data_IF_772544603767
#
_entry.id   IF_772544603767
#
_cell.length_a   1.000
_cell.length_b   1.000
_cell.length_c   1.000
_cell.angle_alpha   90.00
_cell.angle_beta   90.00
_cell.angle_gamma   90.00
#
_symmetry.space_group_name_H-M   'P 1'
#
loop_
_entity.id
_entity.type
_entity.pdbx_description
1 polymer ?
#
# COMPACT_ATOMS: atom_id res chain seq x y z
N UNK A 1 0.68 -16.99 6.47
CA UNK A 1 0.37 -16.02 6.15
C UNK A 1 -0.45 -14.84 7.14
N UNK A 2 -0.19 -13.74 7.41
CA UNK A 2 -0.40 -12.68 8.33
C UNK A 2 -1.14 -11.60 7.52
N UNK A 3 -2.20 -10.57 8.19
CA UNK A 3 -2.94 -10.07 7.91
C UNK A 3 -2.46 -8.35 8.64
N UNK A 4 -2.57 -7.59 8.42
CA UNK A 4 -2.22 -6.35 8.51
C UNK A 4 -2.92 -5.43 8.04
N UNK A 5 -3.89 -4.03 9.09
CA UNK A 5 -4.55 -2.81 8.83
C UNK A 5 -4.26 -1.66 8.81
N UNK A 6 -4.50 -1.02 8.39
CA UNK A 6 -3.80 1.03 9.02
C UNK A 6 -5.18 1.14 8.90
N UNK A 7 -4.87 2.27 9.53
CA UNK A 7 -6.25 3.55 9.23
C UNK A 7 -5.24 4.75 8.08
N UNK A 8 -5.53 5.16 7.16
CA UNK A 8 -4.90 6.51 6.71
C UNK A 8 -5.94 7.59 5.99
N UNK A 9 -6.05 8.47 6.55
CA UNK A 9 -7.09 9.43 6.07
C UNK A 9 -8.75 8.75 6.16
N UNK A 10 -8.81 8.30 7.46
CA UNK A 10 -10.44 8.29 7.74
C UNK A 10 -10.78 6.32 6.37
N UNK A 11 -10.03 6.25 5.85
CA UNK A 11 -9.62 4.50 5.09
C UNK A 11 -9.06 3.56 5.72
N UNK A 12 -9.44 2.44 6.08
CA UNK A 12 -8.85 1.34 6.47
C UNK A 12 -8.35 0.40 5.00
N UNK A 13 -6.99 0.31 4.89
CA UNK A 13 -6.25 -0.30 4.04
C UNK A 13 -5.98 -1.58 4.72
N UNK A 14 -6.14 -2.96 4.01
CA UNK A 14 -5.98 -4.11 4.52
C UNK A 14 -4.99 -4.67 3.26
N UNK A 15 -3.84 -5.38 4.16
CA UNK A 15 -2.48 -6.27 3.41
C UNK A 15 -2.37 -6.98 3.80
N UNK A 16 -1.77 -8.35 2.93
CA UNK A 16 -1.13 -9.36 3.54
C UNK A 16 0.01 -9.38 3.30
N UNK A 17 0.82 -10.30 4.52
CA UNK A 17 1.96 -10.77 4.18
C UNK A 17 2.68 -11.68 4.59
N UNK A 18 4.12 -12.29 3.86
CA UNK A 18 4.31 -13.30 4.50
C UNK A 18 6.01 -13.35 4.54
N UNK A 19 7.15 -13.64 5.57
CA UNK A 19 8.29 -14.12 4.80
C UNK A 19 8.35 -15.00 5.08
N UNK A 20 9.88 -15.21 3.64
CA UNK A 20 10.06 -16.82 2.87
C UNK A 20 11.29 -17.43 3.80
N UNK A 21 11.45 -18.64 3.55
CA UNK A 21 12.89 -19.24 4.14
C UNK A 21 14.02 -18.45 4.05
N UNK A 22 14.05 -17.30 3.10
CA UNK A 22 15.02 -16.66 2.57
C UNK A 22 15.38 -15.14 4.04
N UNK A 23 14.34 -14.87 4.30
CA UNK A 23 14.43 -14.04 5.12
C UNK A 23 13.95 -12.46 4.32
N UNK A 24 13.42 -12.76 3.43
CA UNK A 24 12.45 -11.74 2.61
C UNK A 24 10.85 -11.72 2.71
N UNK A 25 10.71 -10.09 3.25
CA UNK A 25 9.08 -10.49 3.45
C UNK A 25 8.31 -10.18 2.00
N UNK A 26 7.31 -10.65 1.64
CA UNK A 26 6.48 -10.28 0.82
C UNK A 26 5.08 -9.97 0.98
N UNK A 27 4.72 -8.40 0.65
CA UNK A 27 3.36 -8.02 1.07
C UNK A 27 2.43 -7.69 -0.47
N UNK A 28 1.24 -8.70 -0.23
CA UNK A 28 0.10 -8.49 -1.09
C UNK A 28 -0.82 -7.12 -0.80
N UNK A 29 -0.43 -6.09 -1.24
CA UNK A 29 -1.54 -4.94 -1.95
C UNK A 29 -2.90 -4.81 -2.35
N UNK A 30 -3.80 -4.17 -2.16
CA UNK A 30 -5.01 -3.82 -1.88
C UNK A 30 -5.12 -4.26 -3.55
N UNK A 31 -4.50 -3.37 -4.29
CA UNK A 31 -4.69 -3.21 -5.83
C UNK A 31 -4.08 -4.88 -6.05
N UNK A 32 -3.84 -5.27 -5.85
CA UNK A 32 -3.10 -7.08 -6.49
C UNK A 32 -2.14 -6.87 -6.74
N UNK A 33 -1.09 -5.95 -6.72
CA UNK A 33 0.12 -5.91 -6.59
C UNK A 33 1.21 -6.30 -5.24
N UNK A 34 2.33 -7.02 -5.65
CA UNK A 34 3.00 -7.71 -4.97
C UNK A 34 4.16 -6.61 -4.59
N UNK A 35 4.69 -6.86 -3.24
CA UNK A 35 5.94 -6.25 -2.85
C UNK A 35 6.63 -7.06 -1.92
N UNK A 36 7.93 -7.04 -2.26
CA UNK A 36 9.39 -7.86 -2.30
C UNK A 36 10.00 -6.96 -1.14
N UNK A 37 10.76 -7.55 0.17
CA UNK A 37 12.04 -6.71 0.75
C UNK A 37 12.70 -7.72 1.50
N UNK A 38 14.08 -7.74 1.21
CA UNK A 38 14.55 -8.51 2.22
C UNK A 38 14.89 -7.46 3.85
N UNK A 39 14.69 -8.58 4.65
CA UNK A 39 14.44 -8.50 6.17
C UNK A 39 15.25 -7.83 6.51
N UNK A 40 17.32 -8.19 6.56
CA UNK A 40 18.06 -8.24 7.26
C UNK A 40 18.08 -7.55 8.76
N UNK A 41 17.23 -8.29 9.54
CA UNK A 41 17.09 -8.14 10.68
C UNK A 41 15.90 -6.80 11.21
N UNK A 42 15.38 -6.66 10.19
CA UNK A 42 14.17 -5.81 10.29
C UNK A 42 13.15 -6.49 10.66
N UNK A 43 12.25 -5.97 11.90
CA UNK A 43 10.66 -6.61 12.25
C UNK A 43 9.78 -6.70 10.69
N UNK A 44 9.14 -7.81 10.20
CA UNK A 44 8.40 -8.30 9.75
C UNK A 44 7.20 -7.14 9.21
N UNK A 45 6.59 -7.49 10.63
CA UNK A 45 5.06 -6.39 10.48
C UNK A 45 5.44 -4.87 10.16
N UNK A 46 6.51 -4.30 10.62
CA UNK A 46 7.34 -3.03 10.22
C UNK A 46 7.44 -2.82 8.89
N UNK A 47 8.18 -3.47 8.47
CA UNK A 47 8.27 -3.38 6.65
C UNK A 47 7.20 -3.44 5.92
N UNK A 48 6.07 -4.21 6.53
CA UNK A 48 5.25 -4.69 5.82
C UNK A 48 4.07 -3.40 6.19
N UNK A 49 4.49 -2.58 7.34
CA UNK A 49 3.38 -1.61 7.52
C UNK A 49 3.57 -0.34 6.67
N UNK A 50 5.18 -0.17 7.02
CA UNK A 50 5.45 0.96 5.68
C UNK A 50 5.37 0.43 4.14
N UNK A 51 5.29 -0.42 3.81
CA UNK A 51 4.49 -0.65 2.91
C UNK A 51 3.11 -0.34 2.35
N UNK A 52 2.40 -0.95 2.97
CA UNK A 52 0.77 -0.26 3.23
C UNK A 52 0.80 0.86 3.21
N UNK A 53 1.65 1.99 4.44
CA UNK A 53 1.17 3.10 4.49
C UNK A 53 1.48 4.05 3.03
N UNK A 54 3.07 3.47 2.27
CA UNK A 54 3.49 4.18 1.06
C UNK A 54 2.25 4.01 0.30
N UNK A 55 1.72 2.94 -0.29
CA UNK A 55 0.18 2.42 -0.82
C UNK A 55 -0.77 3.21 -0.19
N UNK A 56 -1.46 3.58 0.76
CA UNK A 56 -2.36 4.47 1.29
C UNK A 56 -1.91 5.86 0.27
N UNK A 57 -1.27 6.42 0.63
CA UNK A 57 -0.21 7.76 0.04
C UNK A 57 -0.28 7.89 -0.90
N UNK A 58 -0.36 6.84 -1.82
CA UNK A 58 -0.65 7.02 -3.51
C UNK A 58 -1.67 6.63 -4.11
N UNK A 59 -2.38 6.24 -2.75
CA UNK A 59 -4.10 6.38 -3.56
C UNK A 59 -4.67 7.48 -3.34
N UNK A 60 -4.35 8.20 -2.12
CA UNK A 60 -4.43 9.64 -1.99
C UNK A 60 -4.82 10.23 -2.83
N UNK A 61 -3.24 10.12 -3.41
CA UNK A 61 -3.12 11.61 -4.47
C UNK A 61 -2.94 11.07 -5.89
N UNK A 62 -3.87 9.78 -6.16
CA UNK A 62 -4.56 9.66 -7.40
C UNK A 62 -5.62 9.99 -7.44
N UNK A 63 -6.59 9.89 -6.21
CA UNK A 63 -7.90 10.47 -5.82
C UNK A 63 -8.06 12.19 -6.26
N UNK A 64 -7.18 12.59 -5.80
CA UNK A 64 -7.06 14.37 -6.03
C UNK A 64 -7.22 14.62 -7.62
N UNK A 65 -6.15 13.66 -8.24
CA UNK A 65 -5.90 14.17 -10.15
C UNK A 65 -7.72 13.98 -10.71
N UNK A 66 -8.59 13.39 -10.55
CA UNK A 66 -9.74 12.83 -11.35
C UNK A 66 -10.53 14.01 -11.60
N UNK A 67 -10.77 15.04 -10.31
CA UNK A 67 -11.44 16.44 -10.81
C UNK A 67 -10.77 17.16 -11.48
N UNK A 68 -9.66 17.33 -12.42
CA UNK A 68 -9.13 18.47 -12.93
C UNK A 68 -9.70 18.53 -14.24
N UNK A 69 -10.86 17.65 -15.03
CA UNK A 69 -10.67 17.91 -16.51
C UNK A 69 -12.08 17.60 -16.87
N UNK A 70 -13.14 18.30 -15.86
CA UNK A 70 -14.32 18.26 -17.15
C UNK A 70 -14.77 19.89 -16.48
N UNK A 71 -14.64 20.67 -17.63
CA UNK A 71 -14.77 21.91 -17.80
C UNK A 71 -14.26 22.80 -18.93
N UNK A 72 -14.57 22.59 -20.31
CA UNK A 72 -14.87 23.58 -21.05
C UNK A 72 -16.15 22.74 -21.98
N UNK A 73 -17.15 23.07 -21.93
CA UNK A 73 -18.27 23.71 -22.99
C UNK A 73 -17.90 25.20 -23.29
N UNK A 74 -18.00 25.30 -24.52
CA UNK A 74 -17.50 26.41 -25.17
C UNK A 74 -19.27 26.47 -26.76
N UNK A 75 -19.91 27.32 -26.17
CA UNK A 75 -21.26 27.51 -27.57
C UNK A 75 -20.57 27.88 -28.89
#
# INVERSE_FOLDING_TARGET
MNILNIEYLGHVYTAQYKVTKDDHLVVHLPNGEMRETALRGIRPQLSAKTHLVAYAMTQTRSRHRVQARTGHHRW
#
